data_IF_896190489590
#
_entry.id   IF_896190489590
#
_cell.length_a   1.000
_cell.length_b   1.000
_cell.length_c   1.000
_cell.angle_alpha   90.00
_cell.angle_beta   90.00
_cell.angle_gamma   90.00
#
_symmetry.space_group_name_H-M   'P 1'
#
loop_
_entity.id
_entity.type
_entity.pdbx_description
1 polymer ?
#
# COMPACT_ATOMS: atom_id res chain seq x y z
N UNK A 1 20.07 -49.16 23.48
CA UNK A 1 19.76 -48.16 24.06
C UNK A 1 19.66 -47.09 22.69
N UNK A 2 18.35 -46.75 22.31
CA UNK A 2 17.76 -46.14 21.21
C UNK A 2 17.88 -44.29 22.22
N UNK A 3 19.23 -43.39 21.93
CA UNK A 3 19.12 -42.18 22.12
C UNK A 3 17.78 -41.22 20.75
N UNK A 4 16.83 -41.39 21.79
CA UNK A 4 15.55 -40.36 20.99
C UNK A 4 16.34 -38.60 20.87
N UNK A 5 16.09 -38.03 19.56
CA UNK A 5 15.99 -37.00 18.79
C UNK A 5 15.82 -35.61 19.54
N UNK A 6 16.56 -34.56 19.30
CA UNK A 6 16.15 -33.15 19.06
C UNK A 6 16.10 -33.17 17.41
N UNK A 7 15.08 -33.00 17.02
CA UNK A 7 14.82 -32.80 15.97
C UNK A 7 15.25 -31.14 15.67
N UNK A 8 16.26 -30.70 15.05
CA UNK A 8 16.34 -29.07 14.41
C UNK A 8 15.11 -28.20 14.43
N UNK A 9 15.32 -27.55 15.69
CA UNK A 9 13.99 -26.50 15.55
C UNK A 9 14.28 -25.42 14.17
N UNK A 10 13.18 -25.46 13.19
CA UNK A 10 13.63 -25.06 11.70
C UNK A 10 12.77 -23.77 12.66
N UNK A 11 13.47 -22.90 12.79
CA UNK A 11 13.26 -21.21 12.97
C UNK A 11 11.67 -20.95 12.29
N UNK A 12 11.37 -20.24 13.03
CA UNK A 12 9.50 -19.45 12.11
C UNK A 12 10.53 -18.32 11.33
N UNK A 13 9.91 -18.45 9.88
CA UNK A 13 10.69 -17.71 8.64
C UNK A 13 9.54 -16.42 9.50
N UNK A 14 10.38 -14.92 9.44
CA UNK A 14 10.08 -13.87 9.30
C UNK A 14 9.40 -12.86 7.92
N UNK A 15 8.12 -12.36 8.16
CA UNK A 15 7.70 -11.74 6.65
C UNK A 15 8.14 -10.22 7.25
N UNK A 16 8.49 -9.34 6.49
CA UNK A 16 8.50 -8.36 6.41
C UNK A 16 7.25 -7.60 5.62
N UNK A 17 6.55 -7.30 6.56
CA UNK A 17 4.92 -6.73 6.23
C UNK A 17 5.21 -5.19 4.79
N UNK A 18 5.92 -4.38 5.50
CA UNK A 18 5.79 -3.30 5.07
C UNK A 18 7.51 -2.37 4.58
N UNK A 19 7.73 -2.60 3.33
CA UNK A 19 9.05 -2.02 3.09
C UNK A 19 8.55 -1.02 2.02
N UNK A 20 9.26 0.06 2.16
CA UNK A 20 9.00 1.72 1.42
C UNK A 20 9.88 1.71 -0.14
N UNK A 21 9.75 0.98 -0.64
CA UNK A 21 10.78 1.64 -2.11
C UNK A 21 10.94 2.76 -2.39
N UNK A 22 11.78 3.10 -2.84
CA UNK A 22 12.00 4.89 -3.23
C UNK A 22 11.96 5.09 -5.03
N UNK A 23 11.78 6.47 -5.80
CA UNK A 23 11.71 5.93 -6.72
C UNK A 23 12.91 6.93 -7.08
N UNK A 24 13.96 7.59 -6.43
CA UNK A 24 15.24 8.60 -7.04
C UNK A 24 15.93 7.54 -8.21
N UNK A 25 16.43 5.99 -7.57
CA UNK A 25 17.02 5.71 -8.58
C UNK A 25 16.29 5.04 -10.21
N UNK A 26 14.99 4.88 -10.12
CA UNK A 26 14.26 4.18 -11.31
C UNK A 26 13.27 5.33 -10.94
N UNK A 27 13.01 6.34 -11.98
CA UNK A 27 11.83 7.33 -11.86
C UNK A 27 10.99 6.48 -12.45
N UNK A 28 9.43 6.74 -12.25
CA UNK A 28 8.36 6.08 -12.65
C UNK A 28 8.21 6.72 -14.20
N UNK A 29 8.41 7.56 -14.78
CA UNK A 29 8.19 8.20 -16.24
C UNK A 29 8.07 7.36 -16.81
N UNK A 30 8.60 6.58 -17.15
CA UNK A 30 8.59 5.61 -18.24
C UNK A 30 7.68 4.79 -18.03
N UNK A 31 7.06 4.33 -17.72
CA UNK A 31 5.90 3.22 -16.85
C UNK A 31 4.35 4.14 -17.18
N UNK A 32 4.77 5.26 -17.29
CA UNK A 32 3.48 6.29 -17.53
C UNK A 32 2.83 6.26 -18.92
N UNK A 33 1.63 5.65 -19.15
CA UNK A 33 0.88 5.57 -20.80
C UNK A 33 1.31 6.87 -21.36
N UNK A 34 1.70 7.11 -22.30
CA UNK A 34 2.11 8.12 -23.48
C UNK A 34 0.71 9.31 -23.35
N UNK A 35 -0.69 8.64 -23.64
CA UNK A 35 -1.56 9.67 -23.20
C UNK A 35 -1.63 10.29 -22.14
N UNK A 36 -0.99 10.38 -20.66
CA UNK A 36 -1.21 10.91 -19.92
C UNK A 36 0.26 11.90 -19.49
N UNK A 37 1.67 11.51 -20.17
CA UNK A 37 2.66 11.76 -19.88
C UNK A 37 2.84 13.33 -19.71
N UNK A 38 1.72 13.63 -21.00
CA UNK A 38 1.58 15.39 -21.20
C UNK A 38 1.22 15.70 -20.12
N UNK A 39 -0.23 15.36 -19.85
CA UNK A 39 -0.79 16.03 -18.81
C UNK A 39 -0.09 15.44 -17.15
N UNK A 40 0.38 14.78 -16.90
CA UNK A 40 1.24 14.63 -15.94
C UNK A 40 2.43 15.73 -15.74
N UNK A 41 2.40 16.22 -16.92
CA UNK A 41 3.97 16.92 -16.80
C UNK A 41 3.55 18.27 -16.80
N UNK A 42 2.25 18.81 -17.08
CA UNK A 42 1.47 20.04 -16.49
C UNK A 42 0.90 20.02 -15.24
N UNK A 43 1.14 19.04 -14.95
CA UNK A 43 0.95 19.32 -13.03
C UNK A 43 -0.57 18.51 -12.77
N UNK A 44 -1.42 18.03 -14.22
CA UNK A 44 -3.01 17.89 -13.79
C UNK A 44 -2.93 16.02 -12.94
N UNK A 45 -1.74 15.66 -12.64
CA UNK A 45 -1.76 14.93 -11.43
C UNK A 45 -1.26 15.04 -10.09
N UNK A 46 -1.64 16.26 -9.56
CA UNK A 46 -1.29 17.36 -8.57
C UNK A 46 -2.62 16.24 -7.54
N UNK A 47 -1.95 15.74 -6.36
CA UNK A 47 -2.58 15.44 -5.13
C UNK A 47 -2.16 16.37 -4.19
N UNK A 48 -3.48 16.61 -3.20
CA UNK A 48 -3.38 17.66 -1.60
C UNK A 48 -1.80 16.60 -1.13
N UNK A 49 -1.46 17.60 -0.35
CA UNK A 49 -0.80 16.76 1.14
C UNK A 49 -0.88 16.76 2.19
N UNK A 50 -1.24 16.32 3.19
CA UNK A 50 -1.93 16.24 4.88
C UNK A 50 -0.95 17.90 5.25
N UNK A 51 0.66 18.28 5.00
CA UNK A 51 1.26 19.84 5.57
C UNK A 51 1.88 19.29 6.86
N UNK A 52 2.21 18.25 7.57
CA UNK A 52 2.86 18.01 8.45
C UNK A 52 4.04 17.25 8.39
N UNK A 53 5.18 18.05 8.27
CA UNK A 53 6.57 17.46 8.05
C UNK A 53 6.97 16.43 9.11
N UNK A 54 7.56 15.41 8.82
CA UNK A 54 8.73 14.97 10.55
C UNK A 54 9.78 15.63 10.34
N UNK A 55 9.96 16.42 11.31
CA UNK A 55 11.32 17.00 11.59
C UNK A 55 12.92 16.26 11.67
N UNK A 56 12.71 15.08 11.36
CA UNK A 56 13.82 13.94 11.33
C UNK A 56 13.59 12.99 10.22
N UNK A 57 12.79 13.15 9.17
CA UNK A 57 12.41 12.49 7.99
C UNK A 57 11.45 11.38 8.64
N UNK A 58 10.71 10.64 7.85
CA UNK A 58 10.57 9.11 7.71
C UNK A 58 10.70 7.93 7.74
N UNK A 59 11.72 7.94 7.15
CA UNK A 59 13.02 6.65 6.58
C UNK A 59 13.90 6.73 8.05
N UNK A 60 14.21 5.49 8.05
CA UNK A 60 15.37 5.39 9.27
C UNK A 60 17.05 5.47 7.76
N UNK A 61 17.41 6.11 8.92
CA UNK A 61 19.14 7.02 8.35
C UNK A 61 19.47 5.46 7.49
N UNK A 62 19.65 4.15 8.27
CA UNK A 62 20.63 3.19 7.98
C UNK A 62 19.87 2.14 7.00
N UNK A 63 18.65 2.28 6.49
CA UNK A 63 17.64 2.01 5.36
C UNK A 63 16.95 2.63 4.21
N UNK A 64 17.49 3.05 3.59
CA UNK A 64 18.18 3.76 2.06
C UNK A 64 16.97 2.15 1.34
N UNK A 65 15.64 2.69 0.79
CA UNK A 65 15.32 1.51 -0.29
C UNK A 65 15.20 2.14 -1.66
N UNK A 66 16.56 2.33 -2.48
CA UNK A 66 16.03 3.17 -3.93
C UNK A 66 16.94 1.96 -4.59
N UNK A 67 17.80 1.30 -4.25
CA UNK A 67 18.27 0.21 -4.87
C UNK A 67 17.88 -1.40 -4.43
N UNK A 68 16.95 -2.03 -5.11
CA UNK A 68 16.58 -3.58 -4.99
C UNK A 68 17.37 -4.60 -4.31
N UNK A 69 18.92 -4.07 -4.70
CA UNK A 69 19.94 -5.29 -4.54
C UNK A 69 20.30 -4.68 -3.19
N UNK A 70 20.61 -3.61 -3.30
CA UNK A 70 21.14 -3.23 -1.63
C UNK A 70 20.50 -3.51 -0.55
N UNK A 71 18.66 -3.53 -0.82
CA UNK A 71 17.59 -3.89 -0.02
C UNK A 71 17.59 -5.31 0.36
N UNK A 72 17.51 -6.33 -0.78
CA UNK A 72 17.40 -7.42 -0.09
C UNK A 72 19.11 -7.59 0.48
N UNK A 73 20.23 -6.80 0.32
CA UNK A 73 21.31 -7.62 1.02
C UNK A 73 21.07 -6.98 2.71
N UNK A 74 20.42 -5.79 2.53
CA UNK A 74 20.60 -5.27 4.40
C UNK A 74 19.35 -6.06 4.89
N UNK A 75 17.98 -6.24 4.24
CA UNK A 75 16.75 -6.67 4.92
C UNK A 75 17.04 -8.31 5.12
N UNK A 76 17.04 -8.63 4.15
CA UNK A 76 16.86 -10.45 3.61
C UNK A 76 18.44 -11.03 4.36
N UNK A 77 19.37 -10.99 3.78
CA UNK A 77 20.76 -11.80 3.93
C UNK A 77 21.27 -11.10 5.37
N UNK A 78 21.08 -9.94 5.56
CA UNK A 78 21.86 -9.61 6.89
C UNK A 78 21.14 -9.72 8.26
N UNK A 79 19.02 -9.49 7.86
CA UNK A 79 18.07 -10.19 9.47
C UNK A 79 17.57 -11.54 8.71
N UNK A 80 17.99 -12.39 7.88
CA UNK A 80 17.54 -13.24 7.87
C UNK A 80 15.33 -13.25 7.34
N UNK A 81 15.58 -12.45 6.95
CA UNK A 81 13.88 -11.55 6.57
C UNK A 81 13.85 -12.91 5.17
N UNK A 82 12.48 -13.45 5.40
CA UNK A 82 12.36 -14.91 4.53
C UNK A 82 11.56 -13.64 3.09
N UNK A 83 10.88 -13.16 3.56
CA UNK A 83 9.58 -12.27 2.34
C UNK A 83 9.64 -10.57 2.62
N UNK A 84 9.58 -9.90 2.02
CA UNK A 84 9.17 -8.45 2.24
C UNK A 84 8.44 -7.93 1.38
N UNK A 85 6.87 -7.44 1.91
CA UNK A 85 5.95 -6.80 0.75
C UNK A 85 6.39 -5.14 0.83
N UNK A 86 6.33 -4.80 -0.04
CA UNK A 86 6.26 -3.39 -0.94
C UNK A 86 5.44 -2.84 -0.61
N UNK A 87 5.37 -1.68 -0.40
CA UNK A 87 4.75 -0.32 -0.24
C UNK A 87 4.83 0.92 -1.45
N UNK A 88 4.58 0.65 -2.73
CA UNK A 88 4.95 1.36 -3.77
C UNK A 88 4.75 3.18 -3.66
N UNK A 89 5.35 3.65 -3.91
CA UNK A 89 5.28 5.25 -3.63
C UNK A 89 3.86 5.66 -4.40
N UNK A 90 2.97 4.68 -5.03
CA UNK A 90 1.56 4.90 -5.48
C UNK A 90 0.15 4.67 -4.21
N UNK A 91 0.82 4.73 -3.17
CA UNK A 91 0.07 4.28 -1.89
C UNK A 91 -0.87 4.99 -2.35
N UNK A 92 -1.01 6.49 -2.34
CA UNK A 92 -2.07 7.74 -2.71
C UNK A 92 -3.00 7.91 -3.85
N UNK A 93 -2.39 6.98 -4.76
CA UNK A 93 -3.13 7.58 -6.44
C UNK A 93 -4.42 8.00 -6.15
N UNK A 94 -4.94 7.31 -5.38
CA UNK A 94 -6.62 7.94 -4.75
C UNK A 94 -6.92 8.90 -4.79
N UNK A 95 -5.90 9.77 -4.60
CA UNK A 95 -6.20 11.19 -3.92
C UNK A 95 -6.08 12.50 -5.35
N UNK A 96 -5.78 11.54 -6.38
CA UNK A 96 -5.52 12.90 -7.99
C UNK A 96 -6.80 12.72 -8.15
N UNK A 97 -6.96 14.35 -8.01
CA UNK A 97 -8.19 15.13 -8.54
C UNK A 97 -8.14 14.66 -9.63
N UNK A 98 -7.75 14.25 -10.96
CA UNK A 98 -8.00 13.92 -12.19
C UNK A 98 -7.88 12.23 -11.97
N UNK A 99 -9.48 11.24 -11.67
CA UNK A 99 -9.53 10.14 -12.04
C UNK A 99 -8.40 9.40 -12.62
N UNK A 100 -8.74 9.78 -14.08
CA UNK A 100 -8.15 9.07 -15.16
C UNK A 100 -6.45 8.92 -15.32
N UNK A 101 -5.75 10.06 -14.73
CA UNK A 101 -4.41 10.12 -14.06
C UNK A 101 -4.24 9.57 -13.10
N UNK A 102 -5.11 9.43 -11.93
CA UNK A 102 -4.97 8.53 -11.01
C UNK A 102 -4.56 7.01 -11.23
N UNK A 103 -5.41 6.41 -12.02
CA UNK A 103 -5.69 5.59 -13.03
C UNK A 103 -4.31 4.63 -13.41
N UNK A 104 -3.78 5.75 -14.31
CA UNK A 104 -2.48 5.54 -15.12
C UNK A 104 -1.39 5.21 -14.24
N UNK A 105 -1.32 5.84 -13.32
CA UNK A 105 -0.52 6.26 -12.34
C UNK A 105 -0.32 4.98 -11.19
N UNK A 106 -1.37 4.62 -10.97
CA UNK A 106 -1.73 2.87 -10.51
C UNK A 106 -1.37 2.35 -11.00
N UNK A 107 -1.83 2.07 -12.52
CA UNK A 107 -1.41 1.12 -13.31
C UNK A 107 0.47 1.15 -13.75
N UNK A 108 1.16 2.57 -13.91
CA UNK A 108 2.58 2.73 -13.47
C UNK A 108 3.27 2.34 -12.43
N UNK A 109 3.25 2.67 -11.40
CA UNK A 109 3.69 1.79 -10.29
C UNK A 109 3.91 0.72 -10.08
N UNK A 110 2.44 -0.60 -10.67
CA UNK A 110 2.23 -1.64 -10.60
C UNK A 110 3.23 -1.93 -11.62
N UNK A 111 3.42 -1.82 -12.59
CA UNK A 111 4.76 -1.96 -13.58
C UNK A 111 5.83 -1.79 -13.73
N UNK A 112 6.06 -0.77 -12.45
CA UNK A 112 7.31 -0.70 -12.19
C UNK A 112 7.98 -1.60 -11.02
N UNK A 113 6.80 -1.90 -9.99
CA UNK A 113 7.46 -2.44 -8.93
C UNK A 113 7.75 -4.03 -9.59
N UNK A 114 7.28 -4.48 -10.58
CA UNK A 114 7.47 -5.39 -11.36
C UNK A 114 9.08 -5.47 -12.40
N UNK A 115 9.13 -4.46 -12.97
CA UNK A 115 10.19 -4.26 -13.35
C UNK A 115 11.35 -4.32 -12.93
N UNK A 116 11.33 -3.50 -11.74
CA UNK A 116 13.01 -2.88 -10.71
C UNK A 116 12.66 -3.47 -9.60
N UNK A 117 11.75 -3.81 -8.98
CA UNK A 117 11.91 -4.78 -7.48
C UNK A 117 11.37 -5.99 -7.12
N UNK A 118 10.41 -6.58 -8.04
CA UNK A 118 9.96 -8.26 -8.16
C UNK A 118 10.86 -8.72 -8.77
N UNK A 119 11.45 -8.73 -10.42
CA UNK A 119 12.63 -8.78 -10.90
C UNK A 119 13.81 -9.26 -10.44
N UNK A 120 14.09 -8.52 -9.63
CA UNK A 120 15.67 -7.94 -9.08
C UNK A 120 15.35 -9.35 -8.30
N UNK A 121 15.16 -9.51 -7.10
CA UNK A 121 15.40 -10.39 -6.19
C UNK A 121 13.73 -11.13 -5.31
N UNK A 122 13.80 -12.35 -5.78
CA UNK A 122 12.77 -13.28 -5.28
C UNK A 122 11.94 -13.19 -3.87
N UNK A 123 12.64 -12.67 -2.89
CA UNK A 123 11.80 -12.29 -1.84
C UNK A 123 10.98 -11.34 -1.57
N UNK A 124 11.48 -10.12 -2.75
CA UNK A 124 9.94 -9.19 -3.06
C UNK A 124 8.37 -9.89 -3.35
N UNK A 125 7.63 -9.24 -2.36
CA UNK A 125 6.32 -9.32 -2.66
C UNK A 125 5.60 -7.58 -3.14
N UNK A 126 4.93 -7.43 -4.28
CA UNK A 126 4.10 -6.50 -4.20
C UNK A 126 2.85 -6.27 -4.00
N UNK A 127 2.59 -5.35 -3.87
CA UNK A 127 1.16 -4.47 -3.38
C UNK A 127 0.69 -3.61 -4.69
N UNK A 128 -0.49 -3.97 -5.23
CA UNK A 128 -1.27 -3.42 -6.05
C UNK A 128 -1.97 -2.42 -5.92
N UNK A 129 -1.04 -1.27 -6.44
CA UNK A 129 -1.85 0.20 -6.14
C UNK A 129 -3.03 0.07 -7.19
N UNK A 130 -4.11 0.90 -6.35
CA UNK A 130 -5.51 1.10 -6.76
C UNK A 130 -6.29 2.29 -6.83
N UNK A 131 -6.15 2.92 -7.73
CA UNK A 131 -7.35 4.41 -7.68
C UNK A 131 -8.77 3.91 -7.04
N UNK A 132 -9.10 3.81 -5.75
CA UNK A 132 -10.08 3.97 -5.03
C UNK A 132 -11.44 4.87 -5.54
N UNK A 133 -11.14 5.62 -6.20
CA UNK A 133 -12.69 7.04 -6.53
C UNK A 133 -13.12 6.06 -8.09
N UNK A 134 -12.15 5.34 -8.87
CA UNK A 134 -13.27 4.02 -10.04
C UNK A 134 -12.92 3.08 -9.54
N UNK A 135 -13.64 2.17 -8.74
CA UNK A 135 -13.51 1.18 -8.17
C UNK A 135 -14.20 -0.07 -9.06
N UNK A 136 -14.32 0.76 -10.15
CA UNK A 136 -14.45 -0.84 -11.43
C UNK A 136 -13.20 -0.86 -12.29
N UNK A 137 -12.42 0.15 -12.83
CA UNK A 137 -11.53 0.49 -13.00
C UNK A 137 -10.27 0.07 -12.16
N UNK A 138 -10.33 -0.01 -10.90
CA UNK A 138 -9.33 -0.62 -9.82
C UNK A 138 -9.22 -2.01 -10.04
N UNK A 139 -10.89 -2.93 -9.98
CA UNK A 139 -10.91 -4.04 -10.10
C UNK A 139 -10.22 -4.91 -11.44
N UNK A 140 -10.32 -3.86 -12.72
CA UNK A 140 -9.76 -4.36 -13.95
C UNK A 140 -8.07 -3.95 -13.61
N UNK A 141 -7.53 -3.38 -12.47
CA UNK A 141 -6.39 -3.33 -12.81
C UNK A 141 -5.61 -4.62 -11.56
N UNK A 142 -6.59 -5.14 -10.43
CA UNK A 142 -6.10 -5.93 -9.82
C UNK A 142 -6.03 -7.40 -10.65
N UNK A 143 -6.82 -7.51 -11.65
CA UNK A 143 -6.64 -8.65 -12.47
C UNK A 143 -5.71 -8.51 -13.08
N UNK A 144 -5.11 -7.47 -14.06
CA UNK A 144 -4.22 -7.09 -14.75
C UNK A 144 -2.88 -7.20 -14.11
N UNK A 145 -3.10 -6.56 -12.90
CA UNK A 145 -1.30 -6.74 -12.01
C UNK A 145 -1.49 -8.35 -11.09
N UNK A 146 -2.16 -8.70 -10.90
CA UNK A 146 -2.25 -10.39 -10.79
C UNK A 146 -2.04 -11.35 -11.80
N UNK A 147 -1.85 -11.09 -12.82
CA UNK A 147 -2.49 -11.68 -14.06
C UNK A 147 -0.64 -11.51 -14.72
N UNK A 148 -0.08 -10.31 -14.38
CA UNK A 148 1.42 -10.08 -14.95
C UNK A 148 2.30 -10.41 -14.08
N UNK A 149 2.17 -10.23 -12.94
CA UNK A 149 3.18 -11.24 -11.80
C UNK A 149 2.81 -11.86 -10.31
N UNK A 150 3.10 -13.38 -10.39
CA UNK A 150 2.34 -14.21 -9.22
C UNK A 150 2.49 -13.44 -7.90
N UNK A 151 3.81 -12.65 -7.73
CA UNK A 151 4.03 -12.35 -6.40
C UNK A 151 3.45 -10.88 -6.56
N UNK A 152 2.34 -10.51 -7.20
CA UNK A 152 1.66 -9.14 -6.65
C UNK A 152 0.50 -9.68 -5.56
N UNK A 153 1.01 -9.54 -4.44
CA UNK A 153 0.02 -10.23 -3.18
C UNK A 153 -0.80 -9.99 -2.39
N UNK A 154 -1.35 -9.06 -2.69
CA UNK A 154 -2.16 -7.27 -2.13
C UNK A 154 -2.72 -6.30 -2.57
N UNK A 155 -3.84 -5.94 -2.35
CA UNK A 155 -4.22 -5.04 -3.21
C UNK A 155 -4.45 -3.92 -2.25
N UNK A 156 -3.59 -2.59 -2.03
CA UNK A 156 -2.82 -1.45 -1.67
C UNK A 156 -4.06 -0.42 -1.87
N UNK A 157 -4.44 0.55 -0.84
CA UNK A 157 -5.06 1.88 -0.61
C UNK A 157 -4.33 2.83 0.31
N UNK A 158 -4.38 4.28 0.06
CA UNK A 158 -4.12 5.04 1.53
C UNK A 158 -5.47 5.35 2.13
N UNK A 159 -4.78 5.25 3.49
CA UNK A 159 -5.70 5.72 4.88
C UNK A 159 -7.12 6.78 4.53
N UNK A 160 -6.38 8.29 3.33
CA UNK A 160 -7.38 9.39 3.41
C UNK A 160 -8.41 8.63 1.92
N UNK A 161 -9.60 9.30 2.13
CA UNK A 161 -10.32 8.82 0.77
C UNK A 161 -11.59 9.71 0.70
N UNK A 162 -12.18 9.69 -0.28
CA UNK A 162 -13.31 10.68 -0.48
C UNK A 162 -14.55 9.99 0.54
N UNK A 163 -14.77 8.93 0.58
CA UNK A 163 -15.85 7.79 1.07
C UNK A 163 -15.33 7.04 2.36
N UNK A 164 -16.09 6.50 3.30
CA UNK A 164 -15.56 5.51 4.28
C UNK A 164 -15.69 4.12 3.44
N UNK A 165 -14.67 3.29 3.31
CA UNK A 165 -14.55 2.19 2.54
C UNK A 165 -15.36 1.12 2.97
N UNK A 166 -16.35 0.94 3.92
CA UNK A 166 -17.66 -0.10 4.12
C UNK A 166 -18.22 0.26 3.09
N UNK A 167 -18.66 1.74 2.06
CA UNK A 167 -19.63 1.94 1.40
C UNK A 167 -20.22 1.08 -0.39
N UNK A 168 -20.84 0.89 -0.20
CA UNK A 168 -21.14 -0.03 -1.56
C UNK A 168 -20.18 0.26 -3.05
N UNK A 169 -19.95 1.50 -3.25
CA UNK A 169 -19.25 1.47 -4.44
C UNK A 169 -18.14 0.62 -4.29
N UNK A 170 -17.39 0.58 -3.68
CA UNK A 170 -16.17 -0.17 -3.17
C UNK A 170 -15.92 -1.43 -3.09
N UNK A 171 -17.45 -2.24 -3.66
CA UNK A 171 -17.98 -3.91 -3.52
C UNK A 171 -16.73 -4.47 -4.62
N UNK A 172 -16.90 -3.67 -5.79
CA UNK A 172 -16.16 -4.25 -7.21
C UNK A 172 -14.65 -4.72 -6.90
N UNK A 173 -13.99 -3.96 -6.02
CA UNK A 173 -12.64 -3.86 -5.48
C UNK A 173 -12.58 -5.62 -4.70
N UNK A 174 -13.48 -5.27 -3.56
CA UNK A 174 -13.86 -6.80 -2.83
C UNK A 174 -13.92 -7.70 -3.35
N UNK A 175 -15.02 -8.07 -4.37
CA UNK A 175 -15.25 -8.58 -5.26
C UNK A 175 -14.21 -9.94 -5.88
N UNK A 176 -13.34 -9.29 -6.40
CA UNK A 176 -12.21 -8.93 -6.77
C UNK A 176 -11.03 -9.79 -6.26
N UNK A 177 -11.00 -8.81 -4.93
CA UNK A 177 -10.28 -9.41 -3.55
C UNK A 177 -10.62 -10.77 -3.26
N UNK A 178 -11.36 -11.19 -3.30
CA UNK A 178 -11.93 -12.47 -2.72
C UNK A 178 -11.83 -13.79 -3.67
N UNK A 179 -12.07 -12.92 -4.98
CA UNK A 179 -11.87 -14.19 -6.14
C UNK A 179 -10.55 -14.11 -6.60
N UNK A 180 -9.39 -13.57 -6.11
CA UNK A 180 -8.20 -13.60 -6.39
C UNK A 180 -7.37 -14.17 -4.94
N UNK A 181 -7.86 -14.27 -3.81
CA UNK A 181 -7.52 -14.41 -2.12
C UNK A 181 -6.02 -13.24 -2.03
N UNK A 182 -6.61 -11.97 -2.28
CA UNK A 182 -5.56 -10.81 -2.36
C UNK A 182 -6.23 -10.09 -0.71
N UNK A 183 -5.79 -9.88 0.26
CA UNK A 183 -5.80 -8.75 1.16
C UNK A 183 -6.13 -7.49 0.72
N UNK A 184 -7.18 -6.86 0.86
CA UNK A 184 -6.71 -5.06 0.81
C UNK A 184 -6.24 -4.91 2.11
N UNK A 185 -5.13 -3.94 1.62
CA UNK A 185 -4.54 -3.10 2.46
C UNK A 185 -4.50 -1.66 2.50
N UNK A 186 -4.57 -1.25 3.69
CA UNK A 186 -4.51 0.17 4.13
C UNK A 186 -3.01 0.34 4.62
N UNK A 187 -2.50 1.65 4.15
CA UNK A 187 -1.37 1.96 4.34
C UNK A 187 -1.41 3.51 4.63
N UNK A 188 -0.75 4.47 6.04
CA UNK A 188 -0.88 5.86 6.31
C UNK A 188 -0.17 6.92 5.69
N UNK A 189 -0.38 7.77 5.99
CA UNK A 189 0.14 9.05 5.06
C UNK A 189 -0.10 10.39 4.23
N UNK A 190 -1.37 9.93 4.12
CA UNK A 190 -2.23 11.25 3.26
C UNK A 190 -3.30 10.85 4.68
N UNK A 191 -3.74 11.19 5.77
CA UNK A 191 -4.85 11.97 6.27
C UNK A 191 -4.04 13.68 6.45
N UNK A 192 -5.78 13.80 6.62
CA UNK A 192 -5.61 15.24 6.66
C UNK A 192 -5.61 15.94 5.13
N UNK A 193 -5.47 14.95 3.79
CA UNK A 193 -5.10 15.77 2.71
C UNK A 193 -6.40 16.86 2.29
N UNK A 194 -7.74 15.90 2.28
CA UNK A 194 -8.96 16.20 1.73
C UNK A 194 -9.55 16.62 2.80
N UNK A 195 -9.36 16.00 4.09
CA UNK A 195 -10.34 16.77 5.25
C UNK A 195 -9.25 17.08 6.26
N UNK A 196 -9.86 17.56 7.65
CA UNK A 196 -9.33 17.55 8.86
C UNK A 196 -8.87 15.41 9.05
N UNK A 197 -7.94 15.17 9.44
CA UNK A 197 -7.66 14.44 10.14
C UNK A 197 -8.50 13.48 11.38
N UNK A 198 -8.68 14.08 11.91
CA UNK A 198 -9.56 14.85 13.49
C UNK A 198 -11.02 14.89 13.05
N UNK A 199 -12.41 14.41 14.07
CA UNK A 199 -13.68 15.20 13.79
C UNK A 199 -13.45 16.42 14.59
N UNK A 200 -12.72 16.73 15.28
CA UNK A 200 -12.67 18.26 15.94
C UNK A 200 -11.55 19.11 15.71
N UNK A 201 -11.11 19.37 14.45
CA UNK A 201 -9.83 19.80 13.83
C UNK A 201 -8.94 19.08 13.80
N UNK A 202 -8.18 20.59 13.09
CA UNK A 202 -6.66 20.03 12.10
C UNK A 202 -5.83 19.87 13.21
N UNK A 203 -5.35 18.98 13.61
CA UNK A 203 -3.80 18.66 14.35
C UNK A 203 -2.53 20.08 14.16
N UNK A 204 -1.94 20.41 15.10
CA UNK A 204 -1.19 21.67 15.43
C UNK A 204 0.35 21.72 14.96
N UNK A 205 0.41 19.96 15.00
CA UNK A 205 2.24 19.53 14.84
C UNK A 205 1.80 17.97 14.09
N UNK A 206 2.69 17.51 13.64
CA UNK A 206 3.36 16.51 12.71
C UNK A 206 3.36 14.76 14.32
N UNK A 207 3.55 15.21 15.03
CA UNK A 207 3.31 14.35 16.39
C UNK A 207 1.92 14.07 16.71
N UNK A 208 0.96 15.14 16.66
CA UNK A 208 -0.37 15.33 16.75
C UNK A 208 -0.77 14.63 15.99
N UNK A 209 -0.64 15.08 14.39
CA UNK A 209 -1.19 14.08 13.30
C UNK A 209 -0.77 13.07 13.08
N UNK A 210 0.31 12.23 13.74
CA UNK A 210 1.06 10.57 13.22
C UNK A 210 0.29 10.43 14.45
N UNK A 211 0.11 10.64 15.65
CA UNK A 211 -0.49 9.80 16.96
C UNK A 211 -2.06 9.43 16.62
N UNK A 212 -2.56 10.73 15.51
CA UNK A 212 -3.82 10.77 15.54
C UNK A 212 -4.29 9.87 14.29
N UNK A 213 -3.10 9.07 13.16
CA UNK A 213 -3.76 8.03 12.29
C UNK A 213 -4.44 7.14 12.47
N UNK A 214 -4.35 6.14 13.96
CA UNK A 214 -5.53 5.48 13.99
C UNK A 214 -6.74 5.88 14.06
N UNK A 215 -7.16 6.68 14.18
CA UNK A 215 -8.90 7.31 14.07
C UNK A 215 -9.08 7.20 12.62
N UNK A 216 -8.58 7.10 12.00
CA UNK A 216 -8.63 6.69 10.21
C UNK A 216 -9.14 5.69 10.08
N UNK A 217 -8.47 4.61 10.88
CA UNK A 217 -8.46 3.38 10.41
C UNK A 217 -9.38 2.98 11.32
N UNK A 218 -9.55 3.18 12.75
CA UNK A 218 -11.05 2.62 13.04
C UNK A 218 -12.29 3.19 12.50
N UNK A 219 -12.57 4.77 11.90
CA UNK A 219 -13.91 4.52 11.05
C UNK A 219 -13.62 3.52 10.00
N UNK A 220 -12.14 3.21 9.21
CA UNK A 220 -13.09 2.90 7.93
C UNK A 220 -13.43 1.12 8.39
N UNK A 221 -12.51 0.43 9.44
CA UNK A 221 -12.88 -0.91 10.13
C UNK A 221 -13.98 -0.82 10.73
N UNK A 222 -14.91 0.73 10.98
CA UNK A 222 -16.65 0.79 11.64
C UNK A 222 -17.20 0.25 10.32
N UNK A 223 -16.91 1.00 9.31
CA UNK A 223 -17.50 1.68 8.15
C UNK A 223 -17.55 -0.33 7.52
N UNK A 224 -16.27 -0.86 7.39
CA UNK A 224 -16.53 -2.05 6.33
C UNK A 224 -17.33 -3.25 7.32
N UNK A 225 -17.24 -2.94 8.29
CA UNK A 225 -18.31 -4.25 9.43
C UNK A 225 -19.27 -3.83 9.30
N UNK A 226 -19.86 -2.39 9.91
CA UNK A 226 -21.47 -1.90 9.56
C UNK A 226 -22.07 -1.94 8.76
N UNK A 227 -21.28 -1.96 7.33
CA UNK A 227 -21.99 -1.86 5.90
C UNK A 227 -22.20 -3.48 5.22
N UNK A 228 -21.87 -4.21 6.11
CA UNK A 228 -21.64 -5.95 5.73
C UNK A 228 -20.63 -6.27 4.63
N UNK A 229 -19.75 -5.81 4.57
CA UNK A 229 -18.11 -6.37 3.64
C UNK A 229 -18.32 -7.40 3.93
N UNK A 230 -17.68 -8.24 4.61
CA UNK A 230 -17.05 -9.32 5.42
C UNK A 230 -18.47 -10.30 4.99
N UNK A 231 -20.08 -10.09 5.57
CA UNK A 231 -20.71 -10.49 5.35
C UNK A 231 -21.04 -10.87 4.44
N UNK A 232 -20.88 -10.17 2.95
CA UNK A 232 -21.25 -9.88 1.96
C UNK A 232 -19.66 -11.18 0.79
N UNK A 233 -18.86 -10.96 1.47
CA UNK A 233 -17.26 -11.46 0.72
C UNK A 233 -16.47 -11.87 2.02
N UNK A 234 -17.16 -12.89 2.42
CA UNK A 234 -16.67 -13.94 3.53
C UNK A 234 -15.16 -14.25 3.70
N UNK A 235 -14.52 -14.36 2.14
CA UNK A 235 -13.30 -14.57 2.18
C UNK A 235 -12.04 -13.34 2.21
N UNK A 236 -12.90 -12.12 2.18
CA UNK A 236 -12.19 -10.90 2.20
C UNK A 236 -11.35 -10.84 3.20
N UNK A 237 -10.14 -10.12 3.08
CA UNK A 237 -9.45 -10.11 4.18
C UNK A 237 -9.00 -8.38 4.71
N UNK A 238 -9.16 -7.53 5.24
CA UNK A 238 -8.69 -6.93 5.07
C UNK A 238 -7.39 -5.85 6.58
N UNK A 239 -6.61 -5.68 5.79
CA UNK A 239 -5.06 -5.34 7.03
C UNK A 239 -4.68 -3.98 6.91
N UNK A 240 -4.32 -3.71 8.01
CA UNK A 240 -3.94 -2.36 8.31
C UNK A 240 -2.41 -2.01 8.83
N UNK A 241 -1.64 -1.47 7.73
CA UNK A 241 0.03 -1.33 7.54
C UNK A 241 -0.29 -0.54 8.54
N UNK A 242 1.09 0.22 9.50
CA UNK A 242 1.33 1.13 10.23
C UNK A 242 0.52 1.67 10.95
N UNK A 243 -0.83 0.61 11.27
CA UNK A 243 -1.31 1.89 11.90
C UNK A 243 -1.30 1.45 13.69
N UNK A 244 -0.57 1.15 14.23
CA UNK A 244 -0.27 0.34 15.28
C UNK A 244 -1.81 -0.64 15.69
N UNK A 245 -1.48 -1.27 16.92
CA UNK A 245 -2.67 -2.09 16.79
C UNK A 245 -3.12 -2.42 18.43
N UNK A 246 -2.69 -1.46 19.70
CA UNK A 246 -3.11 -1.46 20.58
C UNK A 246 -4.31 -0.31 20.67
N UNK A 247 -4.96 0.29 19.75
CA UNK A 247 -6.31 0.25 19.68
C UNK A 247 -7.38 -0.52 19.41
N UNK A 248 -7.59 -1.69 19.08
CA UNK A 248 -8.64 -2.62 18.96
C UNK A 248 -7.79 -3.26 19.73
#
# INVERSE_FOLDING_TARGET
MNPVVPAADAAIPIIDCDIHPTADKYPVGSFIPAAFQEALRQGMGGQPGQGYANPFGVQRRDAVCDDPHQTASDLFDRYGIAYGVLQPPGISVSLSHNIEAGTAKAQAWNDWQIAHWLEADPRFLGSICVNMNDAVSAAKEIRRAKAAHPRMVQVLSCGESSELYGHRRYFPVYEVCEELRLPFALHPGAEGALRSSTPVGRPSNYFEWHTGIPLTYQAHLISMVTEGAFEQFPGLKFVLVEAGFGWL
#
